data_IF_628467424101
#
_entry.id   IF_628467424101
#
_cell.length_a   1.000
_cell.length_b   1.000
_cell.length_c   1.000
_cell.angle_alpha   90.00
_cell.angle_beta   90.00
_cell.angle_gamma   90.00
#
_symmetry.space_group_name_H-M   'P 1'
#
loop_
_entity.id
_entity.type
_entity.pdbx_description
1 polymer ?
#
# COMPACT_ATOMS: atom_id res chain seq x y z
N UNK A 1 -2.58 10.08 -3.43
CA UNK A 1 -2.10 10.90 -2.49
C UNK A 1 -2.27 12.45 -3.26
N UNK A 2 -2.64 13.01 -2.36
CA UNK A 2 -2.45 14.48 -3.62
C UNK A 2 -1.46 15.20 -2.48
N UNK A 3 0.00 15.66 -3.44
CA UNK A 3 1.22 16.37 -2.77
C UNK A 3 1.27 17.73 -2.25
N UNK A 4 -0.02 18.34 -2.93
CA UNK A 4 0.10 19.72 -2.50
C UNK A 4 -0.88 20.02 -1.32
N UNK A 5 -2.08 19.78 -1.43
CA UNK A 5 -2.62 19.56 -0.09
C UNK A 5 -1.88 19.35 1.54
N UNK A 6 -1.08 18.39 1.09
CA UNK A 6 -0.28 17.57 2.11
C UNK A 6 0.81 18.89 2.67
N UNK A 7 1.43 19.39 1.37
CA UNK A 7 2.79 21.06 1.36
C UNK A 7 1.42 21.85 2.05
N UNK A 8 0.45 22.22 2.05
CA UNK A 8 -0.30 23.47 2.99
C UNK A 8 -0.79 22.86 4.01
N UNK A 9 -1.10 21.70 4.20
CA UNK A 9 -1.41 21.36 5.49
C UNK A 9 -0.33 21.25 6.42
N UNK A 10 0.65 21.09 5.83
CA UNK A 10 1.81 21.00 6.88
C UNK A 10 2.65 22.23 6.65
N UNK A 11 1.91 23.32 6.31
CA UNK A 11 2.10 24.52 6.37
C UNK A 11 3.23 25.85 5.32
N UNK A 12 3.26 24.50 4.14
CA UNK A 12 4.16 25.39 3.17
C UNK A 12 3.52 25.72 2.19
N UNK A 13 3.73 27.24 1.82
CA UNK A 13 3.29 27.94 0.78
C UNK A 13 3.45 27.03 -0.35
N UNK A 14 2.36 26.82 -1.61
CA UNK A 14 2.68 26.73 -3.01
C UNK A 14 3.11 28.00 -3.90
N UNK A 15 3.80 27.83 -3.94
CA UNK A 15 4.20 29.63 -4.63
C UNK A 15 3.68 29.08 -6.45
N UNK A 16 4.25 28.40 -6.96
CA UNK A 16 4.26 28.22 -8.89
C UNK A 16 3.00 26.53 -8.97
N UNK A 17 2.55 26.88 -9.79
CA UNK A 17 1.54 25.83 -10.51
C UNK A 17 1.90 26.44 -11.84
N UNK A 18 2.79 25.69 -12.67
CA UNK A 18 3.11 25.54 -14.07
C UNK A 18 2.50 24.55 -14.73
N UNK A 19 2.74 24.51 -15.68
CA UNK A 19 2.34 23.60 -16.86
C UNK A 19 3.00 24.02 -17.80
N UNK A 20 4.42 23.55 -18.40
CA UNK A 20 5.26 23.71 -19.19
C UNK A 20 5.16 22.48 -20.32
N UNK A 21 4.36 22.70 -21.19
CA UNK A 21 4.20 21.05 -22.31
C UNK A 21 3.30 20.10 -21.86
N UNK A 22 4.25 19.14 -21.60
CA UNK A 22 2.97 17.95 -20.80
C UNK A 22 3.47 17.89 -19.31
N UNK A 23 4.51 18.72 -18.91
CA UNK A 23 5.21 18.74 -17.49
C UNK A 23 4.65 19.72 -16.85
N UNK A 24 4.24 19.52 -15.41
CA UNK A 24 3.44 19.70 -14.26
C UNK A 24 4.65 20.14 -13.44
N UNK A 25 4.75 21.44 -12.81
CA UNK A 25 6.06 22.20 -12.59
C UNK A 25 4.95 22.85 -11.07
N UNK A 26 5.56 21.72 -9.58
CA UNK A 26 5.07 22.94 -8.68
C UNK A 26 6.39 23.14 -7.82
N UNK A 27 6.28 24.72 -7.10
CA UNK A 27 7.30 24.97 -6.03
C UNK A 27 6.69 25.26 -4.76
N UNK A 28 7.17 25.05 -3.61
CA UNK A 28 6.33 24.88 -2.21
C UNK A 28 7.59 25.75 -1.76
N UNK A 29 7.55 26.63 -0.52
CA UNK A 29 8.38 26.94 0.25
C UNK A 29 7.69 27.26 1.77
N UNK A 30 8.49 27.44 2.79
CA UNK A 30 7.92 27.39 4.79
C UNK A 30 9.07 27.30 4.98
N UNK A 31 9.26 27.25 6.38
CA UNK A 31 10.13 26.49 7.09
C UNK A 31 10.34 25.58 7.28
N UNK A 32 11.89 25.05 8.09
CA UNK A 32 12.71 24.09 8.30
C UNK A 32 11.17 22.95 8.68
N UNK A 33 10.81 23.38 9.97
CA UNK A 33 9.50 22.46 10.95
C UNK A 33 8.81 22.23 9.78
N UNK A 34 8.12 22.83 9.00
CA UNK A 34 6.63 22.82 8.35
C UNK A 34 7.36 21.55 7.36
N UNK A 35 8.71 21.66 6.48
CA UNK A 35 9.53 20.87 5.83
C UNK A 35 9.14 19.33 6.76
N UNK A 36 9.80 19.51 7.44
CA UNK A 36 9.77 18.14 8.90
C UNK A 36 8.49 17.48 8.85
N UNK A 37 6.86 18.33 8.91
CA UNK A 37 5.90 18.08 9.21
C UNK A 37 5.32 17.17 7.95
N UNK A 38 5.48 17.92 6.92
CA UNK A 38 5.74 17.18 4.87
C UNK A 38 6.15 15.82 4.78
N UNK A 39 7.37 15.84 5.63
CA UNK A 39 8.08 14.43 5.14
C UNK A 39 7.50 13.25 5.88
N UNK A 40 7.04 13.76 7.11
CA UNK A 40 6.52 13.02 8.08
C UNK A 40 4.74 12.33 8.00
N UNK A 41 3.88 13.29 7.24
CA UNK A 41 2.72 13.14 6.68
C UNK A 41 3.30 12.07 4.91
N UNK A 42 4.31 12.50 4.37
CA UNK A 42 4.27 11.83 3.52
C UNK A 42 4.65 10.22 3.82
N UNK A 43 5.35 10.07 4.85
CA UNK A 43 5.83 8.65 5.13
C UNK A 43 4.39 8.21 6.18
N UNK A 44 3.78 8.74 6.30
CA UNK A 44 2.50 8.54 7.25
C UNK A 44 1.85 7.53 5.89
N UNK A 45 1.24 8.65 4.98
CA UNK A 45 0.48 8.04 3.34
C UNK A 45 1.56 7.04 2.98
N UNK A 46 2.33 6.62 2.78
CA UNK A 46 3.25 5.57 1.65
C UNK A 46 2.89 4.38 3.15
N UNK A 47 2.96 4.08 4.01
CA UNK A 47 2.55 3.47 4.54
C UNK A 47 1.19 2.85 4.75
N UNK A 48 0.48 3.68 5.01
CA UNK A 48 -1.32 3.77 4.67
C UNK A 48 -1.32 2.99 3.40
N UNK A 49 -0.96 4.00 2.22
CA UNK A 49 -1.24 3.01 1.00
C UNK A 49 -0.64 1.59 0.66
N UNK A 50 0.59 1.32 1.60
CA UNK A 50 1.46 0.11 1.28
C UNK A 50 0.32 -0.88 1.99
N UNK A 51 -0.24 -0.72 2.93
CA UNK A 51 -0.83 -1.56 3.86
C UNK A 51 -2.26 -1.75 3.23
N UNK A 52 -2.68 -0.74 2.62
CA UNK A 52 -3.91 -0.89 1.70
C UNK A 52 -3.57 -1.61 0.79
N UNK A 53 -2.77 -1.46 -0.13
CA UNK A 53 -2.46 -2.20 -0.94
C UNK A 53 -2.14 -3.88 -0.76
N UNK A 54 -1.37 -4.40 0.60
CA UNK A 54 -1.32 -5.55 1.22
C UNK A 54 -2.87 -6.31 1.39
N UNK A 55 -3.80 -5.46 2.14
CA UNK A 55 -5.00 -6.02 2.35
C UNK A 55 -5.63 -6.26 0.89
N UNK A 56 -5.77 -4.93 0.13
CA UNK A 56 -6.82 -5.78 -1.03
C UNK A 56 -5.77 -7.09 -1.75
N UNK A 57 -4.67 -7.00 -2.12
CA UNK A 57 -4.16 -8.34 -2.24
C UNK A 57 -4.21 -9.89 -1.89
N UNK A 58 -4.58 -9.37 -0.16
CA UNK A 58 -5.07 -10.44 0.34
C UNK A 58 -6.30 -11.14 0.18
N UNK A 59 -7.24 -9.98 0.01
CA UNK A 59 -8.66 -10.38 -0.25
C UNK A 59 -8.70 -10.75 -2.01
N UNK A 60 -7.85 -10.68 -2.76
CA UNK A 60 -7.83 -11.50 -4.16
C UNK A 60 -7.02 -12.74 -3.85
N UNK A 61 -6.42 -13.33 -3.10
CA UNK A 61 -6.11 -14.27 -3.16
C UNK A 61 -7.12 -15.58 -3.22
N UNK A 62 -7.17 -16.59 -4.39
CA UNK A 62 -7.65 -17.25 -4.20
C UNK A 62 -7.97 -18.51 -3.52
N UNK A 63 -9.18 -18.56 -2.45
CA UNK A 63 -9.66 -19.14 -1.52
C UNK A 63 -9.11 -21.05 -1.77
N UNK A 64 -7.71 -21.17 -1.63
CA UNK A 64 -7.37 -22.85 -2.29
C UNK A 64 -6.83 -23.37 -1.22
N UNK A 65 -7.17 -22.50 0.00
CA UNK A 65 -6.81 -23.88 1.75
C UNK A 65 -8.38 -24.11 1.58
N UNK A 66 -8.89 -24.92 0.77
CA UNK A 66 -10.02 -26.19 0.82
C UNK A 66 -10.21 -27.73 0.09
N UNK A 67 -9.03 -27.88 0.18
CA UNK A 67 -8.85 -29.41 -1.01
C UNK A 67 -7.65 -30.32 -0.54
N UNK A 68 -7.54 -30.43 0.95
CA UNK A 68 -6.70 -31.35 1.33
C UNK A 68 -6.69 -31.68 2.48
N UNK A 69 -8.20 -32.72 2.65
CA UNK A 69 -9.03 -33.49 3.71
C UNK A 69 -9.66 -34.63 3.39
N UNK A 70 -8.99 -35.05 2.22
CA UNK A 70 -10.00 -36.45 1.63
C UNK A 70 -9.28 -37.69 1.07
N UNK A 71 -7.47 -37.71 1.33
CA UNK A 71 -6.76 -38.74 0.43
C UNK A 71 -6.19 -39.06 1.13
N UNK A 72 -6.67 -39.72 2.85
CA UNK A 72 -6.10 -40.03 4.25
C UNK A 72 -6.93 -41.38 4.47
N UNK A 73 -7.78 -42.04 4.23
CA UNK A 73 -8.42 -43.07 4.48
C UNK A 73 -8.75 -43.86 3.35
N UNK A 74 -7.76 -44.18 2.83
CA UNK A 74 -8.22 -45.09 1.86
C UNK A 74 -6.75 -45.64 1.73
N UNK A 75 -5.96 -46.39 3.02
CA UNK A 75 -4.87 -47.46 3.22
C UNK A 75 -4.99 -48.01 4.40
N UNK A 76 -6.03 -48.78 4.43
CA UNK A 76 -5.88 -50.17 5.70
C UNK A 76 -7.05 -50.85 5.30
N UNK A 77 -6.89 -51.37 4.22
CA UNK A 77 -7.35 -52.24 3.61
C UNK A 77 -6.62 -53.46 2.85
N UNK A 78 -5.85 -53.75 2.99
CA UNK A 78 -5.38 -55.41 3.27
C UNK A 78 -4.23 -55.51 3.12
N UNK A 79 -4.33 -56.19 4.41
CA UNK A 79 -3.20 -56.95 4.82
C UNK A 79 -3.54 -58.63 4.50
N UNK A 80 -2.56 -59.59 3.60
CA UNK A 80 -3.15 -60.58 3.57
C UNK A 80 -2.54 -61.51 4.73
N UNK A 81 -3.68 -62.05 5.69
CA UNK A 81 -2.93 -63.35 6.55
C UNK A 81 -2.53 -64.14 5.61
N UNK A 82 -1.36 -64.90 5.90
CA UNK A 82 -0.95 -66.39 5.34
C UNK A 82 -1.56 -66.79 4.25
#
# INVERSE_FOLDING_TARGET
MDLLRMAQQAGLAVLLEARIGDQEYSSVSGSKDALLRFAQAIRVAMVQELALRARLRLRALPSQCRWRSKAQTRWKRTRPQI
#
